data_IF_869287233918
#
_entry.id   IF_869287233918
#
_cell.length_a   1.000
_cell.length_b   1.000
_cell.length_c   1.000
_cell.angle_alpha   90.00
_cell.angle_beta   90.00
_cell.angle_gamma   90.00
#
_symmetry.space_group_name_H-M   'P 1'
#
loop_
_entity.id
_entity.type
_entity.pdbx_description
1 polymer ?
#
# COMPACT_ATOMS: atom_id res chain seq x y z
N UNK A 1 26.96 -5.29 7.03
CA UNK A 1 25.92 -4.76 6.75
C UNK A 1 26.14 -3.79 7.09
N UNK A 2 25.09 -2.46 6.55
CA UNK A 2 25.36 -1.21 6.89
C UNK A 2 24.60 -1.00 7.83
N UNK A 3 24.96 -0.27 8.70
CA UNK A 3 24.27 0.03 9.99
C UNK A 3 22.94 0.55 9.82
N UNK A 4 21.53 -0.48 10.54
CA UNK A 4 20.06 -0.16 10.39
C UNK A 4 20.26 1.18 10.79
N UNK A 5 19.09 2.08 10.27
CA UNK A 5 18.60 2.97 10.70
C UNK A 5 17.34 2.92 11.49
N UNK A 6 17.16 4.00 12.47
CA UNK A 6 16.64 4.28 13.66
C UNK A 6 15.58 3.89 13.10
N UNK A 7 14.39 3.04 13.94
CA UNK A 7 12.79 3.41 12.97
C UNK A 7 12.22 3.27 14.70
N UNK A 8 12.20 3.95 15.71
CA UNK A 8 11.77 3.84 16.94
C UNK A 8 10.05 4.17 17.24
N UNK A 9 9.54 3.06 17.49
CA UNK A 9 7.79 3.53 17.77
C UNK A 9 7.47 3.58 19.44
N UNK A 10 7.00 4.56 20.20
CA UNK A 10 6.56 4.08 21.27
C UNK A 10 6.01 2.79 21.44
N UNK A 11 6.05 2.58 23.17
CA UNK A 11 5.72 1.68 23.70
C UNK A 11 4.23 1.49 23.44
N UNK A 12 3.86 -0.04 23.36
CA UNK A 12 1.97 0.14 23.26
C UNK A 12 1.46 -0.91 23.58
N UNK A 13 0.46 -1.53 23.26
CA UNK A 13 -0.26 -2.92 23.00
C UNK A 13 -0.24 -3.11 21.52
N UNK A 14 -1.09 -4.38 21.36
CA UNK A 14 -0.95 -5.02 20.25
C UNK A 14 -2.32 -5.53 19.73
N UNK A 15 -2.30 -4.35 18.26
CA UNK A 15 -3.79 -5.04 17.95
C UNK A 15 -3.77 -6.11 17.14
N UNK A 16 -5.14 -7.02 16.67
CA UNK A 16 -5.01 -7.50 15.68
C UNK A 16 -5.68 -7.53 14.46
N UNK A 17 -4.88 -7.63 13.28
CA UNK A 17 -4.86 -7.08 11.99
C UNK A 17 -5.03 -8.41 11.03
N UNK A 18 -5.75 -7.92 10.54
CA UNK A 18 -6.25 -9.02 9.20
C UNK A 18 -5.71 -8.11 7.51
N UNK A 19 -5.34 -8.88 6.61
CA UNK A 19 -4.98 -8.45 5.11
C UNK A 19 -6.36 -8.90 4.38
N UNK A 20 -6.92 -8.15 3.93
CA UNK A 20 -8.27 -8.52 3.37
C UNK A 20 -8.17 -7.72 1.59
N UNK A 21 -8.07 -8.81 0.75
CA UNK A 21 -8.31 -9.07 -0.61
C UNK A 21 -9.56 -8.09 -1.24
N UNK A 22 -9.28 -7.11 -1.41
CA UNK A 22 -10.19 -6.58 -2.02
C UNK A 22 -11.18 -6.75 -2.61
N UNK A 23 -10.43 -7.86 -3.52
CA UNK A 23 -10.95 -8.35 -5.12
C UNK A 23 -10.80 -8.00 -6.19
N UNK A 24 -10.37 -6.60 -6.12
CA UNK A 24 -9.95 -5.71 -7.75
C UNK A 24 -9.37 -6.84 -8.12
N UNK A 25 -9.16 -7.06 -9.40
CA UNK A 25 -8.28 -7.53 -10.04
C UNK A 25 -8.37 -6.27 -11.45
N UNK A 26 -7.60 -5.42 -11.75
CA UNK A 26 -7.28 -4.47 -12.87
C UNK A 26 -6.08 -4.51 -13.69
N UNK A 27 -6.36 -4.82 -14.76
CA UNK A 27 -5.36 -5.67 -15.66
C UNK A 27 -5.16 -4.42 -17.03
N UNK A 28 -4.62 -4.59 -17.48
CA UNK A 28 -3.98 -3.88 -18.82
C UNK A 28 -3.59 -2.27 -18.79
N UNK A 29 -3.00 -2.28 -17.97
CA UNK A 29 -2.26 -0.47 -17.10
C UNK A 29 -1.12 -0.08 -17.70
N UNK A 30 -0.97 0.66 -18.16
CA UNK A 30 0.70 0.55 -19.17
C UNK A 30 1.65 0.78 -17.72
N UNK A 31 2.84 -0.21 -17.72
CA UNK A 31 3.76 0.14 -16.91
C UNK A 31 4.29 1.44 -16.45
N UNK A 32 4.07 2.31 -17.58
CA UNK A 32 4.90 3.48 -17.66
C UNK A 32 3.73 4.21 -17.00
N UNK A 33 2.45 4.35 -16.73
CA UNK A 33 1.73 5.10 -16.24
C UNK A 33 2.22 5.43 -14.97
N UNK A 34 2.34 4.38 -14.21
CA UNK A 34 2.47 4.90 -12.51
C UNK A 34 4.31 4.82 -12.26
N UNK A 35 5.09 4.29 -13.20
CA UNK A 35 6.46 4.15 -12.94
C UNK A 35 7.42 4.91 -14.36
N UNK A 36 8.82 5.20 -14.28
CA UNK A 36 9.60 5.51 -14.73
C UNK A 36 10.83 5.16 -14.14
N UNK A 37 12.24 4.76 -14.69
CA UNK A 37 11.77 4.52 -16.61
C UNK A 37 11.19 3.65 -16.71
N UNK A 38 11.14 3.50 -17.98
CA UNK A 38 10.61 1.76 -18.51
C UNK A 38 11.38 0.90 -18.74
N UNK A 39 10.97 -0.32 -18.09
CA UNK A 39 11.65 -1.76 -18.57
C UNK A 39 11.70 -3.06 -19.70
N UNK A 40 12.45 -3.21 -20.61
CA UNK A 40 12.52 -3.84 -21.45
C UNK A 40 11.17 -5.54 -20.67
N UNK A 41 10.13 -5.56 -21.35
CA UNK A 41 9.05 -6.51 -21.19
C UNK A 41 8.48 -6.45 -19.97
N UNK A 42 8.05 -5.29 -19.43
CA UNK A 42 7.31 -4.64 -18.29
C UNK A 42 6.50 -3.40 -19.39
N UNK A 43 6.01 -3.94 -20.41
CA UNK A 43 4.64 -2.96 -20.95
C UNK A 43 3.42 -2.88 -20.54
N UNK A 44 2.86 -3.83 -19.13
CA UNK A 44 2.13 -3.25 -18.87
C UNK A 44 2.13 -3.84 -17.03
N UNK A 45 1.51 -3.36 -16.51
CA UNK A 45 1.17 -3.66 -14.94
C UNK A 45 1.36 -5.11 -14.72
N UNK A 46 1.72 -5.81 -13.89
CA UNK A 46 0.71 -7.14 -13.37
C UNK A 46 -0.12 -6.64 -13.22
N UNK A 47 -1.36 -7.73 -13.05
CA UNK A 47 -2.82 -7.27 -12.23
C UNK A 47 -2.87 -7.00 -10.87
N UNK A 48 -3.60 -5.77 -11.04
CA UNK A 48 -3.53 -5.14 -9.85
C UNK A 48 -4.64 -5.59 -8.66
N UNK A 49 -4.61 -5.71 -7.65
CA UNK A 49 -5.14 -5.44 -6.37
C UNK A 49 -5.20 -4.37 -5.67
N UNK A 50 -5.78 -4.09 -4.66
CA UNK A 50 -5.74 -2.90 -3.63
C UNK A 50 -5.67 -3.97 -2.13
N UNK A 51 -5.01 -4.24 -1.61
CA UNK A 51 -4.98 -4.58 -0.14
C UNK A 51 -5.68 -3.63 0.78
N UNK A 52 -6.73 -4.00 1.24
CA UNK A 52 -7.48 -3.62 2.72
C UNK A 52 -6.88 -4.03 4.25
N UNK A 53 -7.21 -3.49 5.20
CA UNK A 53 -6.86 -4.03 6.48
C UNK A 53 -7.67 -3.89 7.15
N UNK A 54 -8.27 -4.94 8.04
CA UNK A 54 -9.40 -5.00 9.41
C UNK A 54 -7.97 -4.41 10.88
N UNK A 55 -8.54 -3.82 11.28
CA UNK A 55 -7.19 -3.81 12.59
C UNK A 55 -8.61 -3.41 13.46
N UNK A 56 -8.03 -4.26 14.84
CA UNK A 56 -9.01 -4.84 16.21
C UNK A 56 -7.83 -4.03 16.75
N UNK A 57 -8.70 -2.71 17.74
CA UNK A 57 -7.18 -2.55 18.57
C UNK A 57 -8.06 -3.40 20.11
N UNK A 58 -7.05 -3.60 21.03
CA UNK A 58 -7.30 -3.67 22.22
C UNK A 58 -8.84 -3.59 23.03
N UNK A 59 -9.30 -2.55 22.85
CA UNK A 59 -10.56 -2.15 23.23
C UNK A 59 -11.21 -2.52 22.34
N UNK A 60 -11.47 -3.18 21.42
CA UNK A 60 -12.91 -4.10 20.58
C UNK A 60 -12.99 -3.11 19.46
N UNK A 61 -11.92 -1.77 19.10
CA UNK A 61 -12.50 -0.67 18.14
C UNK A 61 -11.76 -1.20 17.01
N UNK A 62 -12.58 -1.39 15.51
CA UNK A 62 -12.37 -1.78 14.78
C UNK A 62 -12.14 -0.27 13.73
N UNK A 63 -11.16 -0.66 12.77
CA UNK A 63 -10.92 0.49 11.80
C UNK A 63 -10.54 -0.19 10.23
N UNK A 64 -11.24 -0.14 9.24
CA UNK A 64 -10.17 -0.34 7.84
C UNK A 64 -9.78 0.39 7.85
N UNK A 65 -8.21 0.16 6.74
CA UNK A 65 -7.89 0.60 6.25
C UNK A 65 -7.91 0.46 4.22
N UNK A 66 -8.26 1.86 3.57
CA UNK A 66 -8.96 1.15 2.47
C UNK A 66 -10.00 0.40 2.11
N UNK A 67 -10.67 0.45 1.45
CA UNK A 67 -11.70 0.03 0.66
C UNK A 67 -11.36 -1.05 -0.81
N UNK A 68 -10.70 -0.56 -1.39
CA UNK A 68 -10.37 -1.24 -2.91
C UNK A 68 -11.45 -0.26 -3.72
N UNK A 69 -11.82 -0.67 -5.06
CA UNK A 69 -12.80 -0.38 -5.89
C UNK A 69 -13.84 -0.63 -5.50
N UNK A 70 -14.81 0.19 -5.59
CA UNK A 70 -16.46 -0.44 -5.46
C UNK A 70 -16.78 -1.76 -6.43
N UNK A 71 -18.10 -2.42 -6.13
CA UNK A 71 -18.76 -3.32 -7.21
C UNK A 71 -19.43 -2.15 -7.90
N UNK A 72 -19.41 -2.55 -9.12
CA UNK A 72 -19.88 -1.58 -10.40
C UNK A 72 -19.42 -0.61 -10.66
N UNK A 73 -18.36 -0.22 -10.56
CA UNK A 73 -17.62 1.27 -10.41
C UNK A 73 -18.06 2.27 -11.15
N UNK A 74 -18.40 2.09 -12.29
CA UNK A 74 -19.25 3.12 -13.16
C UNK A 74 -20.63 3.57 -13.00
N UNK A 75 -21.04 3.33 -11.78
CA UNK A 75 -22.32 3.49 -11.02
C UNK A 75 -22.07 4.09 -9.79
N UNK A 76 -21.01 3.50 -9.23
CA UNK A 76 -20.82 3.78 -7.58
C UNK A 76 -20.20 4.79 -7.25
N UNK A 77 -18.71 5.45 -8.71
CA UNK A 77 -18.54 6.30 -8.10
C UNK A 77 -18.48 7.91 -8.74
N UNK A 78 -18.24 8.87 -8.64
CA UNK A 78 -18.62 10.46 -8.99
C UNK A 78 -18.15 9.84 -10.57
N UNK A 79 -18.91 11.04 -11.36
CA UNK A 79 -18.47 11.01 -12.86
C UNK A 79 -16.90 10.93 -13.29
N UNK A 80 -16.51 12.02 -12.15
CA UNK A 80 -14.74 11.74 -12.68
C UNK A 80 -14.56 10.50 -12.57
N UNK A 81 -14.53 9.64 -11.68
CA UNK A 81 -13.75 8.41 -11.92
C UNK A 81 -14.36 7.53 -12.42
N UNK A 82 -15.86 7.25 -13.22
CA UNK A 82 -16.24 6.54 -14.13
C UNK A 82 -16.11 6.77 -15.07
N UNK A 83 -15.59 8.22 -15.83
CA UNK A 83 -15.22 8.68 -16.70
C UNK A 83 -13.49 8.31 -17.24
N UNK A 84 -13.09 8.54 -16.16
CA UNK A 84 -11.67 7.89 -15.80
C UNK A 84 -11.49 6.26 -16.61
N UNK A 85 -12.34 5.10 -15.64
CA UNK A 85 -12.08 4.22 -16.38
C UNK A 85 -12.87 4.18 -17.72
N UNK A 86 -13.72 4.63 -18.27
CA UNK A 86 -14.38 4.34 -19.72
C UNK A 86 -13.17 5.14 -20.63
N UNK A 87 -12.48 6.04 -20.42
CA UNK A 87 -11.44 6.76 -21.31
C UNK A 87 -10.17 5.72 -21.52
N UNK A 88 -9.83 4.71 -20.23
CA UNK A 88 -8.67 4.02 -20.37
C UNK A 88 -9.24 2.79 -20.75
N UNK A 89 -9.38 2.48 -22.24
CA UNK A 89 -10.30 1.38 -22.70
C UNK A 89 -9.77 0.21 -22.88
N UNK A 90 -8.55 0.13 -22.49
CA UNK A 90 -7.34 -1.01 -22.23
C UNK A 90 -7.53 -1.62 -20.55
N UNK A 91 -8.03 -0.64 -20.35
CA UNK A 91 -7.93 -1.06 -18.41
C UNK A 91 -9.44 -1.99 -18.14
N UNK A 92 -9.11 -3.65 -18.11
CA UNK A 92 -10.14 -4.36 -17.25
C UNK A 92 -10.26 -4.43 -15.91
N UNK A 93 -11.11 -3.57 -15.45
CA UNK A 93 -11.90 -3.34 -13.93
C UNK A 93 -12.83 -4.53 -13.45
N UNK A 94 -12.51 -5.31 -13.00
CA UNK A 94 -12.84 -6.78 -12.08
C UNK A 94 -12.84 -6.50 -11.03
N UNK A 95 -14.08 -6.41 -10.30
CA UNK A 95 -14.16 -6.48 -8.75
C UNK A 95 -15.69 -7.04 -8.71
N UNK A 96 -15.86 -8.26 -7.89
CA UNK A 96 -16.78 -9.30 -7.88
C UNK A 96 -17.88 -8.60 -6.48
N UNK A 97 -16.87 -7.97 -5.31
CA UNK A 97 -17.31 -8.27 -4.08
C UNK A 97 -16.63 -6.59 -3.56
N UNK A 98 -17.40 -5.75 -2.49
CA UNK A 98 -16.89 -4.92 -2.00
C UNK A 98 -16.79 -5.49 -0.52
N UNK A 99 -15.46 -4.83 0.14
CA UNK A 99 -14.88 -4.92 1.29
C UNK A 99 -15.80 -5.03 2.37
N UNK A 100 -17.33 -4.62 1.93
CA UNK A 100 -18.01 -5.05 3.16
C UNK A 100 -19.19 -6.23 2.98
N UNK A 101 -18.94 -6.97 1.63
CA UNK A 101 -19.63 -7.85 1.24
C UNK A 101 -18.73 -8.87 2.01
N UNK A 102 -17.47 -8.92 1.77
CA UNK A 102 -16.39 -9.89 2.11
C UNK A 102 -16.39 -10.39 3.83
N UNK A 103 -16.10 -8.50 4.50
CA UNK A 103 -17.10 -8.70 5.89
C UNK A 103 -17.61 -9.58 6.76
N UNK A 104 -18.96 -9.25 5.89
CA UNK A 104 -20.21 -9.74 5.96
C UNK A 104 -20.55 -11.49 5.68
N UNK A 105 -19.86 -11.58 4.76
CA UNK A 105 -20.00 -13.12 4.21
C UNK A 105 -18.86 -13.67 5.40
N UNK A 106 -18.52 -13.19 6.48
CA UNK A 106 -17.44 -13.86 7.32
C UNK A 106 -17.40 -13.53 8.70
N UNK A 107 -18.88 -13.35 8.97
CA UNK A 107 -19.66 -13.09 10.16
C UNK A 107 -19.75 -11.95 10.94
N UNK A 108 -18.26 -10.73 10.34
CA UNK A 108 -18.14 -9.65 10.78
C UNK A 108 -19.30 -8.77 10.38
N UNK A 109 -20.07 -8.16 11.91
CA UNK A 109 -21.25 -6.90 11.61
C UNK A 109 -20.75 -5.87 11.29
N UNK A 110 -20.91 -5.28 9.92
CA UNK A 110 -20.94 -4.04 9.26
C UNK A 110 -21.03 -2.50 10.64
N UNK A 111 -21.83 -3.07 11.24
CA UNK A 111 -22.04 -1.82 12.44
C UNK A 111 -20.73 -2.05 13.60
N UNK A 112 -19.98 -3.02 13.41
CA UNK A 112 -19.17 -3.14 14.45
C UNK A 112 -17.56 -2.10 13.81
N UNK A 113 -17.96 -1.70 12.54
CA UNK A 113 -16.80 -0.85 11.98
C UNK A 113 -17.16 0.44 12.34
N UNK A 114 -16.09 0.86 13.62
CA UNK A 114 -15.96 2.33 14.14
C UNK A 114 -15.65 3.08 12.61
N UNK A 115 -14.66 3.45 12.35
CA UNK A 115 -14.12 3.90 11.27
C UNK A 115 -13.34 3.20 9.87
N UNK A 116 -13.77 3.74 8.71
CA UNK A 116 -12.74 3.88 7.64
C UNK A 116 -12.26 4.72 7.24
N UNK A 117 -10.81 4.10 7.11
CA UNK A 117 -9.71 5.33 7.20
C UNK A 117 -9.17 5.32 5.07
N UNK A 118 -9.21 6.26 4.34
CA UNK A 118 -8.63 6.18 3.29
C UNK A 118 -7.09 6.42 3.23
N UNK A 119 -6.39 6.37 2.76
CA UNK A 119 -4.93 6.12 2.52
C UNK A 119 -5.11 7.74 1.80
N UNK A 120 -5.98 7.37 0.43
CA UNK A 120 -6.04 8.80 -0.31
C UNK A 120 -7.15 8.76 -0.94
N UNK A 121 -7.57 9.46 -1.57
CA UNK A 121 -8.73 9.59 -2.37
C UNK A 121 -8.80 8.81 -3.62
N UNK A 122 -7.68 8.54 -4.42
CA UNK A 122 -7.89 6.89 -5.37
C UNK A 122 -8.76 6.67 -5.41
N UNK A 123 -9.33 6.22 -6.74
CA UNK A 123 -10.53 5.86 -7.14
C UNK A 123 -10.69 3.93 -6.65
N UNK A 124 -9.19 3.35 -6.53
CA UNK A 124 -9.02 2.03 -5.97
C UNK A 124 -8.36 1.64 -4.62
N UNK A 125 -9.16 2.93 -3.62
CA UNK A 125 -8.24 2.78 -2.21
C UNK A 125 -9.93 3.37 -1.82
N UNK A 126 -11.13 4.20 -2.01
CA UNK A 126 -12.23 4.88 -1.58
C UNK A 126 -12.86 3.46 -1.24
N UNK A 127 -13.27 3.11 -2.20
CA UNK A 127 -14.53 1.51 -2.17
C UNK A 127 -15.74 2.42 -2.09
N UNK A 128 -16.96 1.60 -1.79
CA UNK A 128 -18.07 2.28 -1.57
C UNK A 128 -18.15 2.19 0.44
N UNK A 129 -18.00 3.06 0.91
CA UNK A 129 -18.25 3.35 2.18
C UNK A 129 -19.87 3.47 2.52
N UNK A 130 -20.33 3.61 1.35
CA UNK A 130 -22.16 4.19 1.93
C UNK A 130 -22.92 2.60 2.24
N UNK A 131 -21.92 1.40 1.78
CA UNK A 131 -22.16 0.17 2.34
C UNK A 131 -22.01 0.03 4.11
N UNK A 132 -21.40 1.10 4.70
CA UNK A 132 -21.39 0.86 5.95
C UNK A 132 -22.33 2.07 6.84
N UNK A 133 -22.76 1.82 7.96
CA UNK A 133 -23.61 2.48 8.44
C UNK A 133 -23.28 3.58 8.68
N UNK A 134 -23.89 5.19 9.38
CA UNK A 134 -23.35 6.77 9.58
C UNK A 134 -22.63 6.75 10.49
N UNK A 135 -22.90 5.53 11.49
CA UNK A 135 -21.91 5.74 12.93
C UNK A 135 -20.11 5.33 12.36
N UNK A 136 -20.30 4.88 11.13
CA UNK A 136 -19.03 4.34 11.04
C UNK A 136 -18.49 5.52 10.67
N UNK A 137 -17.55 6.48 11.10
CA UNK A 137 -16.42 7.59 10.47
C UNK A 137 -15.98 7.30 9.22
N UNK A 138 -15.38 8.10 8.56
CA UNK A 138 -14.36 8.54 7.41
C UNK A 138 -13.29 9.14 7.65
N UNK A 139 -12.28 8.65 8.01
CA UNK A 139 -10.82 9.16 8.35
C UNK A 139 -10.42 9.39 7.28
N UNK A 140 -9.51 10.72 6.94
CA UNK A 140 -8.63 11.32 5.75
C UNK A 140 -7.29 11.79 6.55
N UNK A 141 -6.51 12.30 5.46
CA UNK A 141 -5.23 13.06 5.71
C UNK A 141 -5.04 14.40 5.36
N UNK A 142 -4.39 15.54 6.08
CA UNK A 142 -4.56 16.29 5.97
C UNK A 142 -4.73 17.25 4.31
N UNK A 143 -5.40 18.16 4.51
CA UNK A 143 -5.68 19.15 3.18
C UNK A 143 -7.10 18.27 2.66
N UNK A 144 -7.26 17.10 2.31
CA UNK A 144 -8.25 16.45 2.15
C UNK A 144 -9.69 17.54 1.75
N UNK A 145 -10.46 18.16 3.15
CA UNK A 145 -11.54 18.45 3.19
C UNK A 145 -11.04 19.86 1.99
N UNK A 146 -9.96 20.67 2.27
CA UNK A 146 -9.93 22.10 1.07
C UNK A 146 -9.63 21.77 0.29
N UNK A 147 -9.37 20.26 -0.84
CA UNK A 147 -9.18 19.72 -2.01
C UNK A 147 -10.20 19.25 -2.61
N UNK A 148 -11.15 18.59 -2.06
CA UNK A 148 -12.49 17.69 -2.54
C UNK A 148 -13.26 17.75 -1.94
N UNK A 149 -13.73 18.93 -0.95
CA UNK A 149 -15.21 19.47 -0.89
C UNK A 149 -15.47 20.88 -1.15
N UNK A 150 -16.78 20.95 -1.25
CA UNK A 150 -17.78 19.96 -1.29
C UNK A 150 -17.42 18.87 -2.49
N UNK A 151 -18.49 17.56 -2.40
CA UNK A 151 -18.36 16.38 -3.32
C UNK A 151 -18.95 16.41 -4.35
N UNK A 152 -19.33 15.56 -5.39
CA UNK A 152 -20.18 15.45 -6.28
C UNK A 152 -21.67 15.21 -5.85
N UNK A 153 -22.70 15.38 -5.94
CA UNK A 153 -23.25 16.48 -7.29
C UNK A 153 -22.61 17.98 -7.17
N UNK A 154 -22.83 18.74 -5.68
CA UNK A 154 -22.79 20.26 -5.36
C UNK A 154 -21.05 20.56 -6.36
N UNK A 155 -19.99 19.64 -6.36
CA UNK A 155 -18.85 20.07 -7.40
C UNK A 155 -18.73 18.81 -8.15
N UNK A 156 -19.65 19.04 -9.41
CA UNK A 156 -19.50 18.30 -10.73
C UNK A 156 -17.99 17.20 -11.03
N UNK A 157 -16.95 18.72 -10.89
CA UNK A 157 -15.27 17.88 -11.08
C UNK A 157 -14.93 17.17 -9.93
N UNK A 158 -15.83 16.83 -8.75
CA UNK A 158 -15.37 16.25 -7.68
C UNK A 158 -14.70 14.84 -8.08
N UNK A 159 -13.71 14.36 -7.62
CA UNK A 159 -13.45 12.83 -7.98
C UNK A 159 -14.11 12.10 -6.39
N UNK A 160 -14.57 12.91 -5.24
CA UNK A 160 -15.34 11.97 -4.48
C UNK A 160 -16.75 12.26 -4.42
N UNK A 161 -17.57 11.64 -3.86
CA UNK A 161 -19.08 12.32 -3.68
C UNK A 161 -19.86 12.48 -2.54
N UNK A 162 -20.51 13.60 -2.22
CA UNK A 162 -21.20 13.97 -0.78
C UNK A 162 -21.75 12.94 -0.08
N UNK A 163 -22.40 11.63 -1.00
CA UNK A 163 -23.08 10.29 -0.17
C UNK A 163 -21.86 10.18 0.60
N UNK A 164 -20.58 9.90 0.47
CA UNK A 164 -19.20 9.04 1.10
C UNK A 164 -18.97 10.23 2.75
N UNK A 165 -19.44 11.24 3.15
CA UNK A 165 -19.41 11.37 4.06
C UNK A 165 -20.98 12.40 4.40
N UNK A 166 -21.78 12.15 3.88
CA UNK A 166 -23.69 12.84 4.37
C UNK A 166 -23.50 12.37 5.31
N UNK A 167 -24.05 12.69 6.76
CA UNK A 167 -24.62 12.08 7.69
C UNK A 167 -23.58 11.07 8.33
N UNK A 168 -22.52 11.15 8.59
CA UNK A 168 -21.22 10.57 9.19
C UNK A 168 -20.33 11.61 9.58
N UNK A 169 -19.35 11.11 10.46
CA UNK A 169 -18.46 11.91 10.89
C UNK A 169 -17.19 11.89 10.04
N UNK A 170 -17.04 13.31 9.10
CA UNK A 170 -15.79 13.26 8.41
C UNK A 170 -14.41 13.88 9.06
N UNK A 171 -13.71 13.20 9.63
CA UNK A 171 -12.63 13.09 10.37
C UNK A 171 -11.24 13.31 9.35
N UNK A 172 -10.75 14.58 9.57
CA UNK A 172 -9.38 14.96 8.44
C UNK A 172 -8.18 14.35 10.06
N UNK A 173 -7.03 14.16 9.94
CA UNK A 173 -6.12 14.28 10.58
C UNK A 173 -5.25 15.27 11.19
N UNK A 174 -5.07 16.13 11.87
CA UNK A 174 -3.74 16.68 12.31
C UNK A 174 -2.80 16.30 13.13
N UNK A 175 -1.57 15.91 12.21
CA UNK A 175 -0.23 15.53 12.89
C UNK A 175 0.10 16.58 14.04
N UNK A 176 -0.52 17.75 14.20
CA UNK A 176 0.56 18.32 14.94
C UNK A 176 -0.58 18.83 16.26
N UNK A 177 -1.57 18.55 16.43
CA UNK A 177 -2.04 18.27 17.72
C UNK A 177 -1.64 17.78 18.90
N UNK A 178 -1.42 16.32 19.02
CA UNK A 178 -0.18 15.81 19.13
C UNK A 178 1.09 15.35 18.83
N UNK A 179 2.32 16.18 18.51
CA UNK A 179 3.53 15.54 17.98
C UNK A 179 3.61 14.27 18.20
N UNK A 180 3.84 13.47 17.17
CA UNK A 180 4.68 12.37 17.27
C UNK A 180 5.13 11.95 16.07
N UNK A 181 6.50 11.51 16.28
CA UNK A 181 6.86 11.05 14.77
C UNK A 181 7.71 9.31 15.28
N UNK A 182 7.69 8.43 14.56
CA UNK A 182 7.80 7.62 14.23
C UNK A 182 9.05 7.01 12.80
N UNK A 183 9.99 7.18 13.31
CA UNK A 183 11.04 6.78 12.18
C UNK A 183 11.01 8.36 11.46
N UNK A 184 11.51 8.76 10.20
CA UNK A 184 11.41 10.05 9.37
C UNK A 184 9.72 10.66 9.64
N UNK A 185 8.91 9.82 9.80
CA UNK A 185 7.36 10.01 9.65
C UNK A 185 7.07 10.93 11.20
N UNK A 186 5.89 12.10 10.42
CA UNK A 186 5.04 12.92 11.68
C UNK A 186 4.32 11.15 11.86
N UNK A 187 3.48 11.08 13.03
CA UNK A 187 2.73 10.09 13.21
C UNK A 187 1.45 10.59 14.47
N UNK A 188 0.44 9.86 14.31
CA UNK A 188 -0.76 10.64 14.86
C UNK A 188 -1.16 8.68 15.94
N UNK A 189 -1.10 8.52 17.20
CA UNK A 189 -1.86 7.30 17.49
C UNK A 189 -2.97 7.05 17.10
N UNK A 190 -3.74 5.98 17.05
CA UNK A 190 -4.94 6.48 15.78
C UNK A 190 -6.13 5.83 17.43
N UNK A 191 -5.44 4.95 18.45
CA UNK A 191 -6.65 4.56 19.37
C UNK A 191 -6.41 4.77 20.90
N UNK A 192 -4.76 5.91 20.98
CA UNK A 192 -4.05 6.27 21.88
C UNK A 192 -3.90 5.01 22.53
N UNK A 193 -3.38 3.71 22.62
CA UNK A 193 -2.85 3.02 22.69
C UNK A 193 -1.55 2.62 22.34
N UNK A 194 -1.46 2.71 21.29
CA UNK A 194 0.05 2.59 20.56
C UNK A 194 -0.14 1.80 19.75
N UNK A 195 -1.17 0.80 19.62
CA UNK A 195 -1.27 -0.69 18.81
C UNK A 195 -1.67 0.14 17.46
N UNK A 196 -1.65 0.69 17.15
CA UNK A 196 -1.82 1.35 15.20
C UNK A 196 -1.98 3.07 15.64
N UNK A 197 -0.88 3.38 14.68
CA UNK A 197 -0.59 4.36 14.14
C UNK A 197 -0.80 4.94 12.52
N UNK A 198 -1.33 5.92 12.54
CA UNK A 198 -1.72 6.89 11.06
C UNK A 198 -0.08 7.73 11.28
N UNK A 199 0.83 7.68 9.63
CA UNK A 199 1.85 8.33 9.67
C UNK A 199 1.62 9.35 8.04
N UNK A 200 2.29 10.74 8.33
CA UNK A 200 2.28 11.28 7.61
C UNK A 200 3.03 10.72 5.78
N UNK A 201 3.02 10.46 5.00
CA UNK A 201 3.41 9.87 3.65
C UNK A 201 2.79 10.59 2.70
N UNK A 202 3.03 12.36 2.47
CA UNK A 202 3.23 13.05 1.83
C UNK A 202 3.63 12.78 0.04
N UNK A 203 3.33 13.19 -0.95
CA UNK A 203 4.04 13.08 -2.44
C UNK A 203 3.14 12.42 -2.87
N UNK A 204 2.39 11.39 -2.97
CA UNK A 204 1.44 10.79 -4.00
C UNK A 204 0.43 11.26 -4.26
N UNK A 205 -0.32 11.91 -3.22
CA UNK A 205 -1.52 12.71 -2.95
C UNK A 205 -1.23 13.81 -1.84
N UNK A 206 -2.58 14.21 -2.35
CA UNK A 206 -3.03 15.67 -1.22
C UNK A 206 -3.48 14.38 0.06
N UNK A 207 -2.68 14.59 1.06
CA UNK A 207 -3.35 13.87 2.60
C UNK A 207 -2.85 12.38 2.33
N UNK A 208 -1.98 11.95 1.38
CA UNK A 208 -1.83 10.45 1.43
C UNK A 208 -1.08 9.49 3.00
N UNK A 209 -1.82 8.83 3.45
CA UNK A 209 -1.66 8.56 4.73
C UNK A 209 -0.53 6.79 4.63
N UNK A 210 0.03 6.50 5.49
CA UNK A 210 0.60 5.04 5.42
C UNK A 210 -0.11 4.90 7.22
N UNK A 211 -0.30 3.55 7.60
CA UNK A 211 -1.11 3.08 8.09
C UNK A 211 0.15 2.12 8.99
N UNK A 212 0.43 2.08 10.30
CA UNK A 212 1.33 1.31 11.01
C UNK A 212 0.80 0.27 12.37
N UNK A 213 0.26 -0.81 12.05
CA UNK A 213 -0.23 -1.59 13.37
C UNK A 213 0.66 -2.50 13.82
N UNK A 214 0.78 -2.67 15.42
CA UNK A 214 1.84 -3.33 16.21
C UNK A 214 0.97 -4.62 16.32
N UNK A 215 1.72 -5.77 15.49
CA UNK A 215 1.18 -6.71 15.97
C UNK A 215 1.60 -7.82 16.70
N UNK A 216 2.77 -7.91 17.74
CA UNK A 216 2.71 -8.49 18.77
C UNK A 216 3.64 -7.37 19.94
N UNK A 217 3.74 -7.76 20.96
CA UNK A 217 4.97 -7.40 22.12
C UNK A 217 5.78 -8.26 22.68
N UNK A 218 6.50 -8.23 23.04
CA UNK A 218 8.16 -8.40 23.63
C UNK A 218 8.37 -9.88 22.27
N UNK A 219 9.20 -9.98 21.20
CA UNK A 219 9.47 -8.62 20.81
C UNK A 219 8.47 -8.06 20.33
N UNK A 220 8.27 -6.73 19.92
CA UNK A 220 7.83 -5.88 19.06
C UNK A 220 7.45 -6.44 17.46
N UNK A 221 6.72 -6.36 16.97
CA UNK A 221 6.65 -6.34 15.10
C UNK A 221 5.20 -5.52 14.74
N UNK A 222 4.75 -5.55 13.65
CA UNK A 222 4.52 -4.34 13.25
C UNK A 222 4.40 -4.85 11.83
N UNK A 223 2.86 -4.12 10.99
CA UNK A 223 2.32 -4.73 9.59
C UNK A 223 2.55 -2.78 9.20
N UNK A 224 3.67 -2.82 8.48
CA UNK A 224 3.46 -1.24 7.72
C UNK A 224 2.23 -1.35 6.51
N UNK A 225 1.22 -0.57 6.31
CA UNK A 225 0.49 0.03 5.18
C UNK A 225 0.83 0.76 4.91
N UNK A 226 1.50 0.76 3.48
CA UNK A 226 1.87 2.05 2.77
C UNK A 226 1.13 2.52 2.28
N UNK A 227 -0.25 2.07 1.65
CA UNK A 227 -0.80 2.58 0.66
C UNK A 227 -0.11 2.34 -0.96
N UNK A 228 -0.21 4.14 -1.77
CA UNK A 228 0.41 3.92 -2.59
C UNK A 228 1.65 4.96 -2.65
N UNK A 229 2.03 4.43 -1.56
CA UNK A 229 3.32 5.40 -1.21
C UNK A 229 4.72 4.98 -2.31
N UNK A 230 4.23 3.55 -2.75
CA UNK A 230 4.77 3.18 -4.07
C UNK A 230 3.93 1.92 -4.96
N UNK A 231 4.11 1.61 -5.66
CA UNK A 231 3.15 0.79 -6.81
C UNK A 231 3.94 -0.49 -7.13
N UNK A 232 4.96 -0.58 -7.14
CA UNK A 232 6.08 -2.16 -7.28
C UNK A 232 6.96 -2.11 -6.21
N UNK A 233 7.69 -3.31 -5.95
CA UNK A 233 8.78 -3.05 -4.94
C UNK A 233 10.32 -2.63 -5.61
N UNK A 234 9.91 -2.81 -7.04
CA UNK A 234 11.10 -1.99 -7.57
C UNK A 234 11.67 -0.40 -7.29
N UNK A 235 10.77 0.39 -6.68
CA UNK A 235 10.39 1.78 -6.52
C UNK A 235 10.85 1.90 -4.73
N UNK A 236 10.82 0.75 -4.32
CA UNK A 236 11.31 0.90 -2.62
C UNK A 236 12.48 0.14 -2.49
N UNK A 237 13.00 -0.80 -3.52
CA UNK A 237 14.35 -1.54 -3.34
C UNK A 237 14.93 -2.02 -4.65
N UNK A 238 16.50 -2.32 -4.64
CA UNK A 238 17.09 -2.08 -3.33
C UNK A 238 17.40 -1.22 -2.60
N UNK A 239 17.75 -0.46 -1.48
CA UNK A 239 18.72 0.25 -0.86
C UNK A 239 19.44 0.22 0.43
N UNK A 240 20.31 1.15 0.35
CA UNK A 240 21.40 1.26 1.21
C UNK A 240 21.43 0.46 2.39
N UNK A 241 20.30 0.61 2.95
CA UNK A 241 19.86 -0.22 4.03
C UNK A 241 19.56 -1.60 3.77
N UNK A 242 19.08 -2.30 2.40
CA UNK A 242 18.48 -3.11 2.52
C UNK A 242 19.03 -4.01 0.61
N UNK A 243 20.22 -4.30 0.79
CA UNK A 243 20.79 -4.60 -0.32
C UNK A 243 20.84 -5.49 -0.78
N UNK A 244 21.41 -6.24 -1.99
CA UNK A 244 20.50 -7.53 -2.54
C UNK A 244 21.54 -8.61 -1.72
N UNK A 245 20.43 -9.80 -1.52
CA UNK A 245 21.37 -10.58 -0.75
C UNK A 245 21.84 -11.68 -1.28
N UNK A 246 23.18 -12.29 -0.78
CA UNK A 246 24.24 -13.20 -1.63
C UNK A 246 23.45 -14.40 -2.23
N UNK A 247 22.28 -14.91 -1.78
CA UNK A 247 21.49 -15.84 -1.94
C UNK A 247 19.65 -15.43 -3.12
N UNK A 248 20.18 -14.34 -3.66
CA UNK A 248 18.88 -13.95 -4.16
C UNK A 248 18.09 -14.45 -5.25
N UNK A 249 19.16 -15.57 -5.81
CA UNK A 249 18.31 -16.41 -6.87
C UNK A 249 17.52 -17.57 -6.31
N UNK A 250 18.03 -17.47 -5.32
CA UNK A 250 16.95 -18.73 -4.06
C UNK A 250 15.95 -18.26 -3.73
N UNK A 251 15.02 -16.88 -4.09
CA UNK A 251 13.89 -16.15 -3.87
C UNK A 251 13.25 -16.05 -5.17
N UNK A 252 13.96 -16.36 -6.09
CA UNK A 252 13.37 -16.12 -7.49
C UNK A 252 12.49 -17.33 -8.23
N UNK A 253 11.55 -17.24 -8.92
CA UNK A 253 11.23 -18.11 -9.85
C UNK A 253 11.31 -18.22 -11.03
N UNK A 254 12.65 -18.32 -11.26
CA UNK A 254 13.07 -17.42 -12.77
C UNK A 254 13.38 -19.02 -13.29
N UNK A 255 13.71 -19.22 -14.44
CA UNK A 255 14.24 -20.29 -15.16
C UNK A 255 15.73 -20.29 -15.17
N UNK A 256 15.64 -21.68 -15.30
CA UNK A 256 17.49 -22.11 -14.61
C UNK A 256 18.38 -21.83 -15.47
N UNK A 257 18.10 -21.02 -16.61
CA UNK A 257 19.67 -20.10 -17.25
C UNK A 257 19.38 -18.99 -16.12
N UNK A 258 18.54 -18.22 -16.20
CA UNK A 258 18.49 -16.77 -15.44
C UNK A 258 18.97 -17.22 -13.95
N UNK A 259 18.72 -17.77 -13.49
CA UNK A 259 18.84 -18.49 -11.89
C UNK A 259 20.63 -18.89 -12.31
N UNK A 260 21.03 -19.16 -12.75
CA UNK A 260 22.52 -19.66 -13.16
C UNK A 260 23.49 -17.80 -13.17
N UNK A 261 22.51 -17.80 -14.16
CA UNK A 261 23.08 -16.08 -14.77
C UNK A 261 23.50 -15.39 -13.62
N UNK A 262 22.41 -15.24 -12.41
CA UNK A 262 21.83 -14.34 -10.84
C UNK A 262 22.98 -15.59 -9.93
N UNK A 263 23.06 -16.42 -10.01
CA UNK A 263 23.83 -17.00 -8.88
C UNK A 263 25.10 -16.96 -9.10
N UNK A 264 26.16 -16.28 -10.41
CA UNK A 264 27.13 -16.46 -10.48
C UNK A 264 27.50 -14.83 -9.84
N UNK A 265 26.67 -14.16 -10.06
CA UNK A 265 26.70 -12.87 -9.48
C UNK A 265 25.53 -11.92 -9.38
N UNK A 266 24.89 -12.23 -8.27
CA UNK A 266 23.45 -11.67 -8.45
C UNK A 266 23.05 -10.20 -8.20
N UNK A 267 23.57 -9.72 -7.50
CA UNK A 267 23.67 -7.92 -8.23
C UNK A 267 23.72 -7.30 -9.12
N UNK A 268 25.12 -8.26 -9.89
CA UNK A 268 25.64 -7.25 -11.08
C UNK A 268 24.96 -7.17 -11.98
N UNK A 269 23.88 -8.34 -12.75
CA UNK A 269 23.55 -8.32 -13.77
C UNK A 269 21.86 -7.22 -13.72
N UNK A 270 21.59 -7.00 -12.13
CA UNK A 270 20.60 -6.20 -12.14
C UNK A 270 21.24 -4.57 -11.91
N UNK A 271 22.25 -4.34 -11.50
CA UNK A 271 22.71 -3.36 -11.59
C UNK A 271 23.17 -2.28 -13.04
N UNK A 272 23.53 -3.71 -13.80
CA UNK A 272 23.93 -3.58 -14.96
C UNK A 272 22.48 -2.71 -16.01
N UNK A 273 21.78 -3.28 -15.83
CA UNK A 273 20.57 -3.32 -16.36
C UNK A 273 19.95 -1.97 -15.61
N UNK A 274 20.30 -1.30 -14.36
CA UNK A 274 19.92 -0.06 -13.90
C UNK A 274 20.78 1.34 -14.42
N UNK A 275 22.05 0.74 -14.76
CA UNK A 275 23.31 1.30 -15.49
C UNK A 275 22.39 1.55 -16.92
N UNK A 276 22.44 1.02 -17.79
CA UNK A 276 21.85 0.89 -19.11
C UNK A 276 20.46 2.04 -19.09
N UNK A 277 19.83 1.65 -17.59
CA UNK A 277 18.53 2.60 -18.56
C UNK A 277 18.92 3.62 -17.51
N UNK A 278 19.99 4.47 -17.09
CA UNK A 278 20.76 5.77 -16.46
C UNK A 278 20.44 5.78 -15.05
N UNK A 279 20.06 4.67 -14.67
CA UNK A 279 20.32 4.91 -13.10
C UNK A 279 21.55 4.38 -12.23
N UNK A 280 21.92 4.30 -11.45
CA UNK A 280 23.32 4.19 -10.48
C UNK A 280 23.09 2.84 -9.49
N UNK A 281 24.00 1.87 -9.79
CA UNK A 281 24.24 0.64 -9.15
C UNK A 281 23.68 0.41 -7.41
N UNK A 282 22.89 -0.27 -6.96
CA UNK A 282 22.27 -0.68 -5.88
C UNK A 282 21.29 0.80 -5.70
N UNK A 283 20.63 1.54 -6.93
CA UNK A 283 20.04 2.07 -6.50
C UNK A 283 18.49 1.52 -6.90
N UNK A 284 17.26 2.06 -6.10
CA UNK A 284 15.61 1.51 -6.94
C UNK A 284 15.54 1.67 -8.62
N UNK A 285 14.86 0.74 -8.91
CA UNK A 285 14.87 0.61 -10.52
C UNK A 285 13.79 1.63 -11.01
N UNK A 286 12.86 1.92 -10.38
CA UNK A 286 11.86 2.84 -10.82
C UNK A 286 11.45 4.31 -9.66
N UNK A 287 11.69 5.37 -9.83
CA UNK A 287 10.39 6.20 -9.79
C UNK A 287 9.10 6.41 -10.10
N UNK A 288 8.33 7.08 -9.17
CA UNK A 288 6.85 7.51 -9.68
C UNK A 288 7.14 8.17 -10.82
N UNK A 289 5.69 7.90 -11.79
CA UNK A 289 5.64 9.08 -12.75
C UNK A 289 4.25 9.75 -12.72
N UNK A 290 3.37 9.10 -11.61
CA UNK A 290 2.44 9.89 -11.10
C UNK A 290 2.76 10.51 -9.91
N UNK A 291 1.72 11.14 -9.20
CA UNK A 291 1.38 11.73 -8.59
C UNK A 291 1.42 13.44 -8.09
N UNK A 292 0.88 14.09 -6.99
CA UNK A 292 0.92 15.17 -6.89
C UNK A 292 1.89 16.08 -6.57
N UNK A 293 2.93 15.40 -5.99
CA UNK A 293 4.36 16.29 -5.91
C UNK A 293 5.19 14.86 -6.23
N UNK A 294 5.76 14.48 -7.21
CA UNK A 294 6.40 13.49 -7.56
C UNK A 294 7.67 13.57 -6.47
N UNK A 295 8.43 14.83 -6.35
CA UNK A 295 9.85 14.94 -5.60
C UNK A 295 9.75 14.37 -4.50
N UNK A 296 8.56 14.67 -3.67
CA UNK A 296 8.08 15.18 -2.51
C UNK A 296 7.64 13.18 -2.45
N UNK A 297 6.92 12.50 -3.15
CA UNK A 297 6.88 11.07 -3.45
C UNK A 297 8.39 10.47 -3.16
N UNK A 298 9.30 10.69 -3.94
CA UNK A 298 10.61 10.09 -4.15
C UNK A 298 10.82 9.75 -2.92
N UNK A 299 11.02 11.57 -2.50
CA UNK A 299 11.47 11.58 -0.70
C UNK A 299 10.78 10.90 0.23
N UNK A 300 10.21 10.14 0.13
CA UNK A 300 8.97 9.65 0.86
C UNK A 300 8.94 8.39 0.95
N UNK A 301 9.50 7.65 -0.31
CA UNK A 301 9.73 6.64 -0.87
C UNK A 301 11.30 6.03 0.10
N UNK A 302 12.24 6.98 -0.33
CA UNK A 302 13.15 7.13 0.26
C UNK A 302 13.36 6.50 2.05
N UNK A 303 12.46 7.79 2.40
CA UNK A 303 12.33 7.88 3.89
C UNK A 303 11.36 6.44 4.53
N UNK A 304 10.87 5.67 3.44
CA UNK A 304 9.59 4.42 4.10
C UNK A 304 11.08 3.13 3.82
N UNK A 305 11.90 3.76 2.81
CA UNK A 305 12.82 2.56 3.43
C UNK A 305 13.87 2.15 4.68
N UNK A 306 13.62 3.53 5.62
CA UNK A 306 14.02 2.92 6.83
C UNK A 306 13.49 1.89 7.49
N UNK A 307 11.82 1.92 7.15
CA UNK A 307 10.73 0.80 7.82
C UNK A 307 11.14 -0.52 7.17
N UNK A 308 11.29 -0.68 5.76
CA UNK A 308 11.59 -1.90 4.99
C UNK A 308 12.66 -2.37 5.75
N UNK A 309 13.87 -1.94 5.83
CA UNK A 309 14.53 -2.32 6.53
C UNK A 309 14.92 -2.97 8.20
N UNK A 310 13.63 -2.71 8.89
CA UNK A 310 13.42 -3.23 9.80
C UNK A 310 13.01 -4.87 9.99
N UNK A 311 13.92 -5.68 10.64
CA UNK A 311 13.77 -7.05 10.63
C UNK A 311 12.17 -7.48 11.79
N UNK A 312 11.95 -6.15 12.06
CA UNK A 312 10.15 -6.65 12.93
C UNK A 312 9.62 -5.72 12.33
N UNK A 313 9.36 -5.35 10.91
CA UNK A 313 8.43 -4.55 10.05
C UNK A 313 8.00 -5.02 9.27
N UNK A 314 6.95 -5.86 8.72
CA UNK A 314 6.29 -5.93 7.62
C UNK A 314 5.56 -5.33 6.58
N UNK A 315 6.53 -4.43 5.45
CA UNK A 315 6.08 -3.51 4.68
C UNK A 315 4.78 -4.33 3.43
N UNK A 316 3.96 -3.63 3.31
CA UNK A 316 3.34 -4.07 2.44
C UNK A 316 1.96 -2.48 1.80
N UNK A 317 2.61 -2.46 0.47
CA UNK A 317 1.99 -1.42 -0.36
C UNK A 317 0.77 -1.89 -0.92
N UNK A 318 0.07 -0.86 -1.33
CA UNK A 318 -1.67 -1.83 -2.03
C UNK A 318 -1.81 -2.38 -3.24
N UNK A 319 -0.39 -2.65 -3.82
CA UNK A 319 -0.40 -3.00 -5.38
C UNK A 319 0.43 -4.53 -4.94
N UNK A 320 1.06 -4.71 -3.90
CA UNK A 320 1.98 -5.91 -3.89
C UNK A 320 1.58 -7.34 -4.33
N UNK A 321 1.72 -7.36 -5.72
CA UNK A 321 1.09 -8.85 -5.50
C UNK A 321 2.17 -9.88 -5.62
N UNK A 322 2.99 -9.82 -5.04
CA UNK A 322 3.90 -10.30 -4.21
C UNK A 322 3.51 -11.51 -3.46
N UNK A 323 2.37 -10.84 -2.24
CA UNK A 323 1.46 -11.15 -1.40
C UNK A 323 0.89 -12.61 -1.41
N UNK A 324 0.38 -13.17 -2.81
CA UNK A 324 -0.42 -13.67 -3.65
C UNK A 324 -0.05 -15.15 -3.18
N UNK A 325 -0.73 -16.04 -2.69
CA UNK A 325 -0.28 -17.51 -2.36
C UNK A 325 1.13 -17.33 -1.22
N UNK A 326 1.34 -16.75 -0.43
CA UNK A 326 2.15 -16.48 0.61
C UNK A 326 1.97 -16.29 1.77
N UNK A 327 1.12 -15.44 1.70
CA UNK A 327 0.40 -15.04 3.09
C UNK A 327 -1.35 -15.34 2.95
N UNK A 328 -1.35 -15.89 4.57
CA UNK A 328 -2.87 -15.57 5.14
C UNK A 328 -3.78 -14.30 4.86
N UNK A 329 -4.63 -14.72 4.03
CA UNK A 329 -5.98 -13.50 3.73
C UNK A 329 -6.94 -13.32 4.94
N UNK A 330 -7.38 -12.34 5.16
CA UNK A 330 -8.97 -11.90 5.85
C UNK A 330 -9.60 -14.07 5.92
N UNK A 331 -10.69 -14.33 6.73
CA UNK A 331 -10.38 -13.78 8.00
C UNK A 331 -9.15 -14.40 9.15
N UNK A 332 -8.22 -15.04 8.44
CA UNK A 332 -7.24 -15.19 9.82
C UNK A 332 -6.30 -13.89 9.79
N UNK A 333 -5.99 -14.09 10.92
CA UNK A 333 -4.61 -12.54 11.54
C UNK A 333 -3.80 -12.96 10.84
N UNK A 334 -3.09 -11.59 10.61
CA UNK A 334 -1.61 -11.25 10.03
C UNK A 334 -0.77 -11.47 11.50
N UNK A 335 -1.02 -11.55 12.69
CA UNK A 335 -0.24 -10.79 13.25
C UNK A 335 1.35 -11.97 13.42
N UNK A 336 1.11 -13.45 13.21
CA UNK A 336 1.93 -14.07 13.26
C UNK A 336 2.96 -14.45 11.99
N UNK A 337 3.21 -13.18 11.16
CA UNK A 337 3.74 -12.70 9.74
C UNK A 337 5.15 -13.08 10.14
N UNK A 338 5.63 -12.80 11.11
CA UNK A 338 7.15 -12.99 11.27
C UNK A 338 7.70 -14.71 11.81
N UNK A 339 7.10 -15.16 12.66
CA UNK A 339 7.40 -16.08 12.98
C UNK A 339 6.74 -17.28 11.35
N UNK A 340 6.06 -17.15 10.43
CA UNK A 340 5.22 -17.28 9.34
C UNK A 340 6.76 -17.16 7.83
N UNK A 341 7.63 -15.82 8.70
CA UNK A 341 8.56 -16.04 7.42
C UNK A 341 7.29 -14.98 6.01
N UNK A 342 6.89 -14.28 6.58
CA UNK A 342 6.52 -14.00 5.10
C UNK A 342 7.25 -13.05 4.52
N UNK A 343 7.39 -11.96 5.08
CA UNK A 343 8.53 -10.93 4.52
C UNK A 343 9.89 -11.64 3.77
N UNK A 344 10.81 -12.63 4.12
CA UNK A 344 11.55 -12.53 3.52
C UNK A 344 11.05 -14.05 1.96
N UNK A 345 9.60 -14.34 2.19
CA UNK A 345 9.12 -14.95 0.78
C UNK A 345 8.82 -13.76 0.55
N UNK A 346 8.30 -12.53 0.64
CA UNK A 346 8.00 -12.08 -0.61
C UNK A 346 9.31 -10.62 -0.98
N UNK A 347 9.86 -10.58 -0.42
CA UNK A 347 10.92 -9.32 -0.37
C UNK A 347 11.27 -9.11 -1.39
N UNK A 348 11.74 -10.26 -2.52
CA UNK A 348 12.39 -10.08 -3.47
C UNK A 348 11.70 -10.40 -4.58
N UNK A 349 10.46 -10.91 -4.33
CA UNK A 349 9.80 -11.54 -5.11
C UNK A 349 9.41 -10.92 -6.35
N UNK A 350 9.10 -9.80 -6.34
CA UNK A 350 9.14 -8.63 -7.62
C UNK A 350 10.04 -8.55 -8.85
N UNK A 351 11.26 -9.10 -8.35
CA UNK A 351 12.05 -9.35 -9.65
C UNK A 351 11.71 -10.74 -10.35
N UNK A 352 11.24 -10.94 -9.86
CA UNK A 352 10.55 -12.35 -11.24
C UNK A 352 9.78 -11.28 -12.62
N UNK A 353 9.29 -10.24 -12.27
CA UNK A 353 8.83 -9.23 -13.46
C UNK A 353 9.64 -8.76 -14.27
N UNK A 354 11.27 -9.07 -13.82
CA UNK A 354 12.35 -8.53 -14.56
C UNK A 354 12.68 -9.68 -15.47
N UNK A 355 12.00 -10.99 -16.11
CA UNK A 355 12.74 -12.00 -16.26
C UNK A 355 12.92 -11.79 -17.99
N UNK A 356 11.82 -11.18 -18.64
CA UNK A 356 11.97 -10.65 -19.77
C UNK A 356 13.27 -9.61 -20.28
N UNK A 357 13.41 -8.31 -19.01
CA UNK A 357 14.16 -7.79 -19.15
C UNK A 357 15.88 -8.23 -18.88
N UNK A 358 16.27 -8.96 -18.20
CA UNK A 358 17.51 -9.88 -17.71
C UNK A 358 17.82 -10.68 -19.18
N UNK A 359 16.86 -11.42 -19.94
CA UNK A 359 17.03 -12.50 -21.01
C UNK A 359 17.87 -11.34 -22.09
N UNK A 360 19.55 -11.85 -22.31
CA UNK A 360 20.07 -11.19 -23.46
C UNK A 360 19.73 -12.21 -24.94
#
# INVERSE_FOLDING_TARGET
MPERPRFDVPDGKAAKVSIIDSSLRLSGMPFTYLMKPAMKGLDAMPTLTTWSFLIESPSGKKALFDLGVPKEPLKNFSPKYADTIRRNSNWDVNVPKNVADILAENDVQLSEIDSVIWSHHHFDHIGDITTFPRSTQLIVGPGFKKAFLPGYPADPDSPVREADFEGRELREIDFQDKPLQIGPFRAFDFFGDGSFYLLDTPGHDIGHLAGLARTTTGPDTFIFMGGDLCHHGGELRPSKYLPYPSNLSQHLSLSDSLRLHLSQCPGSALDDMNIERGRAAGETFFDPAIGFDKELAIKTIKEAQTADAQDNVFFVFAHDMTLFGVIDMFPKEANDWKQKGWKEKTLWKFLNNFEAALKL
#
